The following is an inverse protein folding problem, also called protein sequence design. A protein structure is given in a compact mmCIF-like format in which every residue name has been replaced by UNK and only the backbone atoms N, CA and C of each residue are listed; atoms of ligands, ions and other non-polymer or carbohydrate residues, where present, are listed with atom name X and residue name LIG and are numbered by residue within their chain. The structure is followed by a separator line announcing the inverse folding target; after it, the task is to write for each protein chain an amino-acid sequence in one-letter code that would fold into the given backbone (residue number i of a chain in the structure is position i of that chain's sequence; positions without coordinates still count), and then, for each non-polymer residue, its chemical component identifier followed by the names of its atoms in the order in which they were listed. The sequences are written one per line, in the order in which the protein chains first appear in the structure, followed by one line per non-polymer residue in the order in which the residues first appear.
data_IF_001365959517
#
_entry.id   IF_001365959517
#
_cell.length_a   1.000
_cell.length_b   1.000
_cell.length_c   1.000
_cell.angle_alpha   90.00
_cell.angle_beta   90.00
_cell.angle_gamma   90.00
#
_symmetry.space_group_name_H-M   'P 1'
#
loop_
_entity.id
_entity.type
_entity.pdbx_description
1 polymer ?
#
# COMPACT_ATOMS: atom_id res chain seq x y z
N UNK A 1 -5.01 16.28 -35.63
CA UNK A 1 -5.48 15.28 -34.60
C UNK A 1 -4.42 15.33 -33.69
N UNK A 2 -4.82 15.67 -32.55
CA UNK A 2 -4.30 15.80 -31.20
C UNK A 2 -4.17 14.59 -30.95
N UNK A 3 -2.80 13.69 -30.43
CA UNK A 3 -2.74 12.69 -29.57
C UNK A 3 -2.12 13.00 -28.21
N UNK A 4 -3.23 13.25 -27.62
CA UNK A 4 -2.84 13.52 -26.22
C UNK A 4 -2.44 12.54 -25.99
N UNK A 5 -0.91 12.69 -24.96
CA UNK A 5 -0.81 11.90 -24.82
C UNK A 5 -0.58 11.68 -23.02
N UNK A 6 -1.29 10.77 -22.94
CA UNK A 6 -1.73 9.86 -22.03
C UNK A 6 -0.37 10.30 -20.94
N UNK A 7 -0.82 11.17 -19.81
CA UNK A 7 0.59 10.97 -18.75
C UNK A 7 0.22 9.78 -17.85
N UNK A 8 0.65 8.88 -18.07
CA UNK A 8 0.28 7.93 -17.50
C UNK A 8 1.58 7.78 -16.24
N UNK A 9 0.90 8.67 -15.05
CA UNK A 9 1.27 8.44 -13.90
C UNK A 9 1.08 7.16 -13.08
N UNK A 10 2.83 6.45 -12.92
CA UNK A 10 3.21 5.34 -12.65
C UNK A 10 2.42 5.38 -11.47
N UNK A 11 1.40 4.57 -11.15
CA UNK A 11 1.04 4.15 -9.86
C UNK A 11 1.83 3.07 -9.72
N UNK A 12 2.42 3.49 -8.20
CA UNK A 12 3.23 2.38 -6.97
C UNK A 12 2.29 1.67 -6.64
N UNK A 13 2.60 0.24 -6.63
CA UNK A 13 2.12 -0.92 -5.79
C UNK A 13 3.06 -1.65 -4.77
N UNK A 14 2.84 -2.62 -3.96
CA UNK A 14 3.30 -3.20 -3.26
C UNK A 14 4.60 -2.67 -2.43
N UNK A 15 5.57 -3.01 -2.57
CA UNK A 15 6.80 -2.29 -1.46
C UNK A 15 7.09 -0.74 -1.70
N UNK A 16 7.20 -0.69 -3.32
CA UNK A 16 7.59 0.17 -4.36
C UNK A 16 6.12 1.58 -3.31
N UNK A 17 5.41 1.00 -3.17
CA UNK A 17 4.20 2.00 -2.82
C UNK A 17 4.66 2.11 -1.23
N UNK A 18 4.73 1.15 -0.41
CA UNK A 18 4.98 1.16 0.78
C UNK A 18 6.16 2.07 1.00
N UNK A 19 7.44 1.87 0.46
CA UNK A 19 8.52 2.63 1.08
C UNK A 19 7.82 3.81 1.01
N UNK A 20 7.11 4.35 -0.32
CA UNK A 20 7.15 5.94 -1.12
C UNK A 20 5.70 6.42 0.34
N UNK A 21 5.50 5.52 0.65
CA UNK A 21 4.23 5.66 1.97
C UNK A 21 5.11 6.15 3.44
N UNK A 22 5.77 5.27 3.70
CA UNK A 22 7.00 5.62 4.78
C UNK A 22 7.84 6.43 4.80
N UNK A 23 8.19 7.15 3.67
CA UNK A 23 8.97 8.14 3.62
C UNK A 23 8.09 9.54 3.67
N UNK A 24 7.31 9.41 3.34
CA UNK A 24 6.44 10.46 3.50
C UNK A 24 5.61 10.47 5.11
N UNK A 25 5.88 9.54 5.68
CA UNK A 25 5.02 9.34 7.56
C UNK A 25 6.28 9.73 8.21
N UNK A 26 7.46 9.67 7.83
CA UNK A 26 8.56 9.83 8.55
C UNK A 26 9.00 8.08 9.44
N UNK A 27 8.41 7.01 9.12
CA UNK A 27 8.86 6.05 9.02
C UNK A 27 10.29 5.51 8.67
N UNK A 28 10.82 4.81 9.56
CA UNK A 28 12.52 4.52 8.98
C UNK A 28 12.83 3.44 8.90
N UNK A 29 12.30 2.59 9.15
CA UNK A 29 11.95 0.90 8.42
C UNK A 29 10.37 0.07 8.75
N UNK A 30 10.66 -0.80 8.06
CA UNK A 30 9.44 -1.75 8.33
C UNK A 30 8.97 -2.23 9.73
N UNK A 31 10.03 -2.21 10.35
CA UNK A 31 9.93 -2.57 11.48
C UNK A 31 8.76 -1.96 12.30
N UNK A 32 9.47 -0.79 12.43
CA UNK A 32 8.31 0.27 12.92
C UNK A 32 6.85 0.59 12.55
N UNK A 33 6.92 0.39 11.22
CA UNK A 33 5.33 -0.12 10.75
C UNK A 33 4.59 -1.19 11.23
N UNK A 34 4.91 -2.31 11.24
CA UNK A 34 4.76 -3.84 11.96
C UNK A 34 4.20 -3.44 13.45
N UNK A 35 4.89 -2.85 14.04
CA UNK A 35 4.79 -2.69 15.71
C UNK A 35 3.46 -1.49 15.56
N UNK A 36 3.58 -0.45 14.94
CA UNK A 36 2.41 -0.18 14.98
C UNK A 36 0.97 -0.39 14.62
N UNK A 37 1.25 -1.50 13.38
CA UNK A 37 -0.12 -2.23 12.65
C UNK A 37 -0.55 -3.15 14.17
N UNK A 38 0.91 -3.49 15.33
CA UNK A 38 0.79 -4.37 15.65
C UNK A 38 0.80 -6.25 14.68
N UNK A 39 1.72 -6.56 13.93
CA UNK A 39 1.61 -7.54 13.32
C UNK A 39 3.08 -7.58 13.08
N UNK A 40 3.89 -9.09 12.87
CA UNK A 40 5.22 -9.02 12.42
C UNK A 40 6.21 -8.81 11.14
N UNK A 41 6.85 -8.02 11.23
CA UNK A 41 7.77 -7.22 10.02
C UNK A 41 7.53 -8.19 8.58
N UNK A 42 7.44 -9.70 8.93
CA UNK A 42 7.93 -10.34 7.64
C UNK A 42 6.34 -10.65 7.33
N UNK A 43 5.15 -10.32 7.64
CA UNK A 43 4.00 -10.22 7.68
C UNK A 43 3.59 -8.66 6.60
N UNK A 44 3.88 -7.78 7.01
CA UNK A 44 3.92 -6.44 6.68
C UNK A 44 5.10 -7.00 5.51
N UNK A 45 5.96 -6.92 4.80
CA UNK A 45 6.77 -7.50 4.05
C UNK A 45 6.05 -8.76 2.82
N UNK A 46 5.66 -9.58 3.18
CA UNK A 46 4.76 -10.53 2.45
C UNK A 46 3.56 -10.27 1.60
N UNK A 47 2.91 -9.22 2.57
CA UNK A 47 1.79 -8.87 2.20
C UNK A 47 1.79 -7.49 0.93
N UNK A 48 3.13 -6.68 0.83
CA UNK A 48 3.56 -5.69 0.31
C UNK A 48 4.31 -6.08 -0.88
N UNK A 49 4.93 -7.56 -0.69
CA UNK A 49 5.44 -8.02 -1.81
C UNK A 49 4.62 -9.08 -2.41
N UNK A 50 3.01 -9.10 -2.06
CA UNK A 50 2.39 -9.92 -3.03
C UNK A 50 2.56 -11.02 -2.54
N UNK A 51 3.59 -11.69 -1.97
CA UNK A 51 3.31 -13.16 -1.02
C UNK A 51 2.28 -13.84 -0.72
N UNK A 52 1.48 -13.04 0.31
CA UNK A 52 0.47 -13.37 1.11
C UNK A 52 -0.84 -12.08 1.14
N UNK A 53 -2.10 -12.67 0.98
CA UNK A 53 -2.80 -11.86 1.37
C UNK A 53 -3.13 -11.69 2.64
N UNK A 54 -3.34 -10.48 2.95
CA UNK A 54 -3.31 -9.53 4.75
C UNK A 54 -4.91 -10.17 4.87
N UNK A 55 -5.75 -10.85 5.90
CA UNK A 55 -7.23 -10.81 6.51
C UNK A 55 -7.67 -9.22 6.32
N UNK A 56 -8.58 -9.72 5.97
CA UNK A 56 -9.88 -8.38 5.59
C UNK A 56 -9.98 -7.28 7.45
N UNK A 57 -9.83 -8.29 8.11
CA UNK A 57 -9.65 -7.49 9.53
C UNK A 57 -8.36 -6.77 9.54
N UNK A 58 -7.35 -6.53 9.06
CA UNK A 58 -6.36 -6.10 9.28
C UNK A 58 -6.39 -5.06 8.42
N UNK A 59 -7.45 -4.59 7.60
CA UNK A 59 -7.78 -3.61 6.23
C UNK A 59 -7.78 -2.16 7.83
N UNK A 60 -8.35 -2.57 8.22
CA UNK A 60 -8.75 -1.05 9.31
C UNK A 60 -7.31 -0.08 9.81
N UNK A 61 -5.87 -1.37 10.27
CA UNK A 61 -5.22 -1.20 11.02
C UNK A 61 -4.31 -0.42 10.23
N UNK A 62 -4.46 -0.99 8.62
CA UNK A 62 -3.28 -0.72 7.69
C UNK A 62 -3.86 0.93 7.80
N UNK A 63 -5.22 0.33 7.10
CA UNK A 63 -5.43 2.28 7.09
C UNK A 63 -5.43 3.25 7.82
N UNK A 64 -5.43 3.68 9.13
CA UNK A 64 -5.04 4.09 10.38
C UNK A 64 -3.35 4.42 10.53
N UNK A 65 -2.64 3.32 9.81
CA UNK A 65 -1.29 3.40 10.58
C UNK A 65 -1.08 3.93 9.26
N UNK A 66 -1.08 3.47 8.08
CA UNK A 66 -0.03 4.09 7.04
C UNK A 66 -1.07 5.50 6.41
N UNK A 67 -2.30 5.68 6.98
CA UNK A 67 -3.62 7.17 7.13
C UNK A 67 -3.49 7.48 5.63
N UNK A 68 -3.83 6.31 4.84
CA UNK A 68 -4.91 5.87 3.69
C UNK A 68 -5.98 4.75 3.31
N UNK A 69 -6.80 5.36 2.43
CA UNK A 69 -7.99 4.92 2.07
C UNK A 69 -8.21 3.65 2.12
N UNK A 70 -9.37 2.67 2.46
CA UNK A 70 -9.36 1.75 1.83
C UNK A 70 -8.99 1.52 0.55
N UNK A 71 -9.64 2.01 -0.48
CA UNK A 71 -8.90 1.83 -1.80
C UNK A 71 -7.74 2.32 -1.61
N UNK A 72 -6.96 3.38 -1.48
CA UNK A 72 -5.65 3.33 -1.58
C UNK A 72 -4.70 1.89 -1.79
N UNK A 73 -5.01 1.43 0.10
CA UNK A 73 -4.39 0.17 0.37
C UNK A 73 -4.86 -1.34 -0.36
N UNK A 74 -5.96 -0.92 -1.08
CA UNK A 74 -6.13 -2.59 -1.89
C UNK A 74 -5.92 -2.59 -3.31
N UNK A 75 -5.60 -0.74 -3.48
CA UNK A 75 -4.56 -0.85 -5.15
C UNK A 75 -2.94 -1.40 -4.63
N UNK A 76 -2.54 -0.47 -3.43
CA UNK A 76 -1.33 -0.72 -2.96
C UNK A 76 -0.94 -2.45 -2.71
N UNK A 77 -2.08 -3.05 -2.61
CA UNK A 77 -1.61 -4.45 -2.39
C UNK A 77 -2.17 -5.46 -3.30
N UNK A 78 -2.55 -4.33 -4.85
CA UNK A 78 -2.91 -4.85 -5.78
C UNK A 78 -4.39 -6.16 -6.19
N UNK A 79 -4.76 -6.02 -5.15
CA UNK A 79 -6.34 -6.25 -4.62
C UNK A 79 -7.57 -5.66 -5.87
N UNK A 80 -7.34 -4.55 -5.87
CA UNK A 80 -8.27 -3.10 -6.83
C UNK A 80 -6.77 -2.90 -7.85
N UNK A 81 -7.63 -3.06 -8.96
CA UNK A 81 -7.41 -2.25 -10.03
C UNK A 81 -7.19 -0.79 -9.84
N UNK A 82 -6.17 -0.18 -11.07
CA UNK A 82 -5.90 1.20 -10.90
C UNK A 82 -7.24 1.98 -11.22
N UNK A 83 -8.09 1.24 -12.19
CA UNK A 83 -9.43 1.84 -12.52
C UNK A 83 -10.28 1.33 -11.79
N UNK A 84 -10.25 0.97 -10.38
CA UNK A 84 -11.42 0.09 -10.21
C UNK A 84 -12.17 1.35 -8.84
N UNK A 85 -13.38 1.23 -8.68
CA UNK A 85 -14.21 2.62 -7.86
C UNK A 85 -14.60 1.68 -7.31
N UNK A 86 -14.44 2.08 -5.62
CA UNK A 86 -15.57 1.48 -4.50
C UNK A 86 -16.81 2.03 -3.93
#
# INVERSE_FOLDING_TARGET
MANTAQKTATYKTGLEWLRARMEKLGYNSLEEVAQEIQINRGNLYRYFSLETRPSVALLPDLCRVLKASPADILKALEILGPNDRL
#
